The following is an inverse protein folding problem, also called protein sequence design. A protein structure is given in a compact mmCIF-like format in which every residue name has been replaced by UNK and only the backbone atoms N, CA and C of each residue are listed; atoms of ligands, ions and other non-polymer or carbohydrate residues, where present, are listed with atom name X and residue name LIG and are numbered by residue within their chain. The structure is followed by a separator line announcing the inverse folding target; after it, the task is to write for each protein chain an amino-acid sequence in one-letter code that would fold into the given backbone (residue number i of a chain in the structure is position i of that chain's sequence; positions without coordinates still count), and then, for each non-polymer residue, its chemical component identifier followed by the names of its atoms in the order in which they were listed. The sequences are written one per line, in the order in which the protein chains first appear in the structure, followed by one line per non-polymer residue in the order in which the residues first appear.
data_IF_004379842105
#
_entry.id   IF_004379842105
#
_cell.length_a   1.000
_cell.length_b   1.000
_cell.length_c   1.000
_cell.angle_alpha   90.00
_cell.angle_beta   90.00
_cell.angle_gamma   90.00
#
_symmetry.space_group_name_H-M   'P 1'
#
loop_
_entity.id
_entity.type
_entity.pdbx_description
1 polymer ?
#
# COMPACT_ATOMS: atom_id res chain seq x y z
N UNK A 1 -9.81 21.43 29.53
CA UNK A 1 -10.05 21.53 31.48
C UNK A 1 -11.14 22.66 31.33
N UNK A 2 -11.65 23.75 30.69
CA UNK A 2 -12.04 24.98 30.68
C UNK A 2 -13.46 24.74 31.44
N UNK A 3 -13.94 23.70 31.13
CA UNK A 3 -15.33 22.82 31.90
C UNK A 3 -15.52 22.30 32.73
N UNK A 4 -14.36 21.84 33.35
CA UNK A 4 -14.11 22.28 34.97
C UNK A 4 -13.83 23.38 35.60
N UNK A 5 -13.16 24.05 35.13
CA UNK A 5 -13.13 25.98 35.52
C UNK A 5 -13.86 26.02 35.84
N UNK A 6 -15.08 26.28 34.84
CA UNK A 6 -16.57 26.81 35.05
C UNK A 6 -17.37 26.21 36.27
N UNK A 7 -17.49 24.82 36.47
CA UNK A 7 -18.26 24.13 37.50
C UNK A 7 -16.99 24.62 38.97
N UNK A 8 -16.08 25.41 39.10
CA UNK A 8 -15.50 25.72 40.24
C UNK A 8 -15.56 27.04 40.37
N UNK A 9 -15.62 27.76 39.42
CA UNK A 9 -16.55 28.87 39.71
C UNK A 9 -17.60 29.03 40.07
N UNK A 10 -18.51 28.49 39.70
CA UNK A 10 -20.32 27.96 40.20
C UNK A 10 -20.03 27.23 41.61
N UNK A 11 -18.93 26.79 42.16
CA UNK A 11 -19.28 26.16 42.93
C UNK A 11 -19.71 26.78 44.45
N UNK A 12 -20.58 26.75 45.27
CA UNK A 12 -20.95 26.95 46.83
C UNK A 12 -19.46 26.98 47.87
N UNK A 13 -19.95 27.94 48.19
CA UNK A 13 -18.51 27.72 49.90
C UNK A 13 -19.83 27.44 50.93
N UNK A 14 -19.82 26.70 52.01
CA UNK A 14 -21.01 26.51 52.58
C UNK A 14 -20.19 26.62 53.93
N UNK A 15 -20.06 27.50 55.00
CA UNK A 15 -19.23 27.56 56.07
C UNK A 15 -17.67 27.06 56.00
N UNK A 16 -17.38 28.05 55.03
CA UNK A 16 -16.03 28.40 54.61
C UNK A 16 -15.49 26.97 54.19
N UNK A 17 -16.16 26.40 53.28
CA UNK A 17 -16.24 24.77 52.51
C UNK A 17 -16.86 24.71 51.60
N UNK A 18 -15.77 24.69 50.53
CA UNK A 18 -16.54 23.79 49.08
C UNK A 18 -17.38 22.60 49.45
N UNK A 19 -18.44 23.23 48.42
CA UNK A 19 -19.49 21.92 48.59
C UNK A 19 -18.94 20.88 47.63
N UNK A 20 -17.99 19.70 48.14
CA UNK A 20 -16.99 18.94 47.47
C UNK A 20 -18.68 18.15 46.55
N UNK A 21 -19.22 17.32 47.02
CA UNK A 21 -20.48 16.68 46.67
C UNK A 21 -21.02 17.60 45.48
N UNK A 22 -21.65 18.65 45.72
CA UNK A 22 -22.43 19.45 44.60
C UNK A 22 -21.02 19.81 43.44
N UNK A 23 -19.81 20.12 43.84
CA UNK A 23 -18.76 19.77 42.62
C UNK A 23 -18.20 18.87 41.81
N UNK A 24 -18.66 17.45 42.46
CA UNK A 24 -18.55 16.26 41.95
C UNK A 24 -19.55 15.56 40.83
N UNK A 25 -20.75 16.03 41.49
CA UNK A 25 -22.02 15.71 40.83
C UNK A 25 -21.89 15.87 39.37
N UNK A 26 -21.72 17.71 39.21
CA UNK A 26 -21.88 18.25 38.39
C UNK A 26 -20.65 18.25 37.41
N UNK A 27 -19.39 17.55 38.04
CA UNK A 27 -18.33 17.07 37.30
C UNK A 27 -18.74 15.83 36.26
N UNK A 28 -19.53 14.29 37.38
CA UNK A 28 -19.50 13.56 36.48
C UNK A 28 -20.69 13.58 36.03
N UNK A 29 -21.64 14.69 35.34
CA UNK A 29 -22.43 15.22 34.42
C UNK A 29 -21.91 15.45 33.35
N UNK A 30 -20.49 16.34 33.87
CA UNK A 30 -20.81 16.83 32.35
C UNK A 30 -19.12 16.36 31.79
N UNK A 31 -18.54 15.54 32.52
CA UNK A 31 -17.28 14.61 32.19
C UNK A 31 -17.42 14.05 30.60
N UNK A 32 -18.72 13.21 31.04
CA UNK A 32 -19.30 11.99 29.67
C UNK A 32 -19.13 12.78 27.96
N UNK A 33 -19.30 14.41 28.46
CA UNK A 33 -19.00 14.77 26.75
C UNK A 33 -17.90 15.54 26.53
N UNK A 34 -16.70 15.57 27.36
CA UNK A 34 -15.53 16.31 26.65
C UNK A 34 -14.77 14.81 27.17
N UNK A 35 -15.53 13.76 27.87
CA UNK A 35 -14.18 12.30 27.71
C UNK A 35 -14.95 11.23 26.88
N UNK A 36 -13.85 10.35 26.13
CA UNK A 36 -14.38 9.33 25.31
C UNK A 36 -14.16 7.90 26.38
N UNK A 37 -15.40 7.15 26.63
CA UNK A 37 -15.59 6.03 27.58
C UNK A 37 -14.22 5.01 27.13
N UNK A 38 -13.38 4.58 28.15
CA UNK A 38 -12.15 3.96 27.49
C UNK A 38 -12.76 2.23 26.75
N UNK A 39 -14.38 2.19 27.17
CA UNK A 39 -14.34 0.93 26.19
C UNK A 39 -14.55 1.03 24.88
N UNK A 40 -15.21 2.79 24.38
CA UNK A 40 -14.92 3.01 23.39
C UNK A 40 -14.14 3.35 22.34
N UNK A 41 -12.87 3.56 23.40
CA UNK A 41 -11.24 3.63 22.69
C UNK A 41 -10.76 2.24 22.61
N UNK A 42 -10.88 1.65 23.34
CA UNK A 42 -10.10 0.21 23.16
C UNK A 42 -10.84 -0.29 22.02
N UNK A 43 -11.99 -0.37 22.15
CA UNK A 43 -12.77 -0.74 20.39
C UNK A 43 -12.47 0.14 19.04
N UNK A 44 -12.29 0.80 19.25
CA UNK A 44 -11.55 1.81 18.36
C UNK A 44 -10.12 1.42 18.21
N UNK A 45 -9.39 1.09 18.92
CA UNK A 45 -8.10 0.99 18.94
C UNK A 45 -7.73 -0.54 17.82
N UNK A 46 -8.83 -1.73 18.87
CA UNK A 46 -8.79 -2.97 18.14
C UNK A 46 -9.05 -3.01 16.83
N UNK A 47 -9.87 -2.43 16.24
CA UNK A 47 -10.97 -1.91 15.09
C UNK A 47 -9.34 -1.56 13.76
N UNK A 48 -8.53 -0.15 15.04
CA UNK A 48 -7.51 0.31 14.11
C UNK A 48 -6.11 -0.44 13.79
N UNK A 49 -6.15 -1.59 14.70
CA UNK A 49 -5.22 -2.34 14.77
C UNK A 49 -5.60 -3.57 13.69
N UNK A 50 -6.60 -3.91 13.58
CA UNK A 50 -7.11 -5.16 12.73
C UNK A 50 -6.98 -4.57 10.91
N UNK A 51 -7.59 -2.99 11.11
CA UNK A 51 -7.45 -2.43 9.75
C UNK A 51 -6.00 -2.26 9.14
N UNK A 52 -5.09 -1.99 10.34
CA UNK A 52 -3.66 -1.54 9.87
C UNK A 52 -2.69 -2.91 9.24
N UNK A 53 -3.41 -3.94 9.79
CA UNK A 53 -2.91 -5.61 9.62
C UNK A 53 -3.43 -6.08 8.68
N UNK A 54 -4.64 -5.56 8.58
CA UNK A 54 -5.32 -5.82 6.31
C UNK A 54 -4.63 -4.91 5.59
N UNK A 55 -4.39 -3.92 5.92
CA UNK A 55 -3.77 -3.36 4.76
C UNK A 55 -2.41 -3.57 4.82
N UNK A 56 -1.78 -4.13 5.78
CA UNK A 56 -0.03 -4.53 5.57
C UNK A 56 -0.13 -5.67 4.16
N UNK A 57 -1.40 -6.63 4.87
CA UNK A 57 -1.09 -7.54 4.29
C UNK A 57 -1.76 -7.72 2.95
N UNK A 58 -2.37 -6.50 2.57
CA UNK A 58 -2.85 -6.18 1.09
C UNK A 58 -1.78 -5.43 0.26
N UNK A 59 -1.00 -4.48 1.02
CA UNK A 59 0.00 -3.98 0.59
C UNK A 59 1.37 -5.61 0.31
N UNK A 60 1.48 -6.58 1.10
CA UNK A 60 2.45 -7.66 0.25
C UNK A 60 1.54 -8.15 -0.08
N UNK A 61 0.35 -8.22 -0.32
CA UNK A 61 -0.40 -9.09 -1.34
C UNK A 61 -0.37 -8.14 -2.99
N UNK A 62 -0.18 -7.12 -2.92
CA UNK A 62 -0.57 -6.24 -4.14
C UNK A 62 1.75 -6.04 -4.38
N UNK A 63 2.54 -6.12 -3.41
CA UNK A 63 4.18 -5.45 -3.63
C UNK A 63 4.96 -6.84 -3.85
N UNK A 64 4.49 -7.66 -3.80
CA UNK A 64 4.88 -9.18 -4.03
C UNK A 64 4.94 -9.36 -5.32
N UNK A 65 4.77 -8.68 -6.75
CA UNK A 65 4.33 -9.35 -7.99
C UNK A 65 5.71 -9.89 -8.55
N UNK A 66 6.77 -9.84 -8.13
CA UNK A 66 8.19 -10.33 -8.18
C UNK A 66 7.52 -11.76 -9.47
N UNK A 67 7.02 -12.47 -9.42
CA UNK A 67 6.90 -13.53 -9.65
C UNK A 67 6.27 -13.06 -11.74
N UNK A 68 5.22 -11.87 -11.51
CA UNK A 68 4.91 -11.24 -12.84
C UNK A 68 5.90 -10.79 -13.26
N UNK A 69 6.85 -9.75 -12.66
CA UNK A 69 7.99 -9.05 -12.65
C UNK A 69 9.10 -9.97 -14.01
N UNK A 70 9.27 -11.34 -12.94
CA UNK A 70 10.25 -12.35 -13.88
C UNK A 70 9.64 -12.72 -14.67
N UNK A 71 8.05 -12.84 -15.16
CA UNK A 71 7.42 -13.74 -16.41
C UNK A 71 7.49 -12.39 -17.53
N UNK A 72 7.58 -11.23 -17.18
CA UNK A 72 7.18 -10.21 -18.03
C UNK A 72 9.41 -10.18 -18.78
N UNK A 73 9.76 -9.90 -17.92
CA UNK A 73 11.37 -10.03 -18.11
C UNK A 73 11.75 -11.66 -18.91
N UNK A 74 11.04 -12.56 -19.02
CA UNK A 74 11.41 -13.84 -19.68
C UNK A 74 11.05 -13.25 -21.21
N UNK A 75 9.71 -12.98 -21.21
CA UNK A 75 8.94 -12.44 -22.54
C UNK A 75 9.46 -11.49 -23.40
N UNK A 76 10.08 -10.57 -22.47
CA UNK A 76 10.75 -9.28 -23.47
C UNK A 76 11.97 -10.09 -24.00
N UNK A 77 12.83 -10.89 -22.93
CA UNK A 77 14.31 -11.31 -23.74
C UNK A 77 13.94 -12.66 -24.46
N UNK A 78 12.60 -13.23 -24.35
CA UNK A 78 12.21 -14.44 -25.73
C UNK A 78 11.74 -13.33 -27.01
N UNK A 79 10.98 -12.57 -26.90
CA UNK A 79 10.92 -11.63 -28.05
C UNK A 79 11.69 -11.03 -28.34
N UNK A 80 13.10 -10.43 -27.64
CA UNK A 80 14.51 -10.03 -28.41
C UNK A 80 15.05 -10.70 -29.07
N UNK A 81 14.66 -12.21 -28.63
CA UNK A 81 15.51 -13.49 -29.54
C UNK A 81 14.91 -13.65 -31.17
N UNK A 82 13.79 -13.82 -30.74
CA UNK A 82 12.62 -13.85 -31.92
C UNK A 82 12.93 -12.99 -33.15
N UNK A 83 12.95 -11.81 -32.33
CA UNK A 83 12.88 -10.52 -33.18
C UNK A 83 14.71 -10.60 -33.73
N UNK A 84 15.49 -11.18 -33.34
CA UNK A 84 16.85 -11.13 -34.25
C UNK A 84 17.15 -12.41 -34.81
N UNK A 85 16.44 -13.43 -34.42
CA UNK A 85 16.31 -14.38 -35.38
C UNK A 85 15.19 -14.21 -36.18
N UNK A 86 14.74 -13.75 -36.78
CA UNK A 86 13.82 -13.56 -37.86
C UNK A 86 14.75 -12.62 -38.53
N UNK A 87 15.62 -11.36 -38.26
CA UNK A 87 16.25 -10.67 -38.83
C UNK A 87 17.57 -11.36 -39.66
N UNK A 88 17.93 -11.95 -39.13
CA UNK A 88 18.96 -13.18 -39.49
C UNK A 88 18.32 -14.34 -40.36
N UNK A 89 17.28 -14.55 -40.16
CA UNK A 89 16.97 -15.48 -41.22
C UNK A 89 16.73 -14.68 -42.60
N UNK A 90 16.27 -13.78 -42.29
CA UNK A 90 15.73 -12.87 -43.71
C UNK A 90 17.16 -11.93 -44.27
N UNK A 91 17.92 -12.26 -43.47
CA UNK A 91 19.79 -11.35 -43.72
C UNK A 91 19.67 -12.92 -44.75
N UNK A 92 20.12 -13.96 -44.11
CA UNK A 92 20.49 -15.28 -45.35
C UNK A 92 19.93 -15.31 -46.15
N UNK A 93 18.52 -15.71 -46.63
CA UNK A 93 17.59 -15.93 -46.91
C UNK A 93 17.70 -15.02 -48.42
N UNK A 94 18.07 -13.34 -48.30
CA UNK A 94 18.37 -12.27 -49.57
C UNK A 94 20.11 -12.51 -49.37
N UNK A 95 21.05 -13.24 -48.70
CA UNK A 95 22.29 -13.38 -49.29
C UNK A 95 22.15 -14.66 -50.06
N UNK A 96 21.62 -15.73 -49.82
CA UNK A 96 21.32 -16.93 -50.22
C UNK A 96 21.28 -16.66 -51.89
N UNK A 97 19.53 -15.80 -51.73
CA UNK A 97 19.07 -15.22 -52.99
C UNK A 97 20.02 -14.89 -54.18
N UNK A 98 21.06 -13.60 -53.72
CA UNK A 98 21.86 -13.05 -54.35
C UNK A 98 23.47 -14.11 -54.79
N UNK A 99 23.56 -14.53 -53.94
CA UNK A 99 24.70 -15.98 -53.95
C UNK A 99 24.28 -16.54 -55.15
N UNK A 100 22.82 -17.17 -55.14
CA UNK A 100 22.68 -17.97 -56.62
C UNK A 100 22.49 -16.88 -57.70
N UNK A 101 22.02 -15.63 -57.60
CA UNK A 101 21.85 -14.76 -58.98
C UNK A 101 23.34 -14.90 -59.63
N UNK A 102 24.14 -14.76 -58.48
CA UNK A 102 25.41 -14.79 -59.42
C UNK A 102 25.98 -15.93 -59.51
N UNK A 103 25.37 -17.14 -59.93
CA UNK A 103 26.11 -18.07 -60.36
C UNK A 103 26.23 -19.53 -59.32
N UNK A 104 26.43 -19.30 -58.57
CA UNK A 104 27.25 -20.01 -56.81
C UNK A 104 26.17 -21.01 -56.85
N UNK A 105 26.86 -22.30 -57.27
CA UNK A 105 26.20 -23.54 -57.40
C UNK A 105 25.54 -24.07 -55.72
N UNK A 106 26.35 -23.99 -54.76
CA UNK A 106 25.82 -24.14 -53.68
C UNK A 106 26.26 -22.90 -52.12
N UNK A 107 24.90 -21.78 -52.24
CA UNK A 107 25.14 -20.91 -51.42
C UNK A 107 25.76 -21.37 -50.20
N UNK A 108 25.16 -22.34 -49.46
CA UNK A 108 25.07 -22.94 -48.32
C UNK A 108 26.55 -22.96 -47.81
N UNK A 109 27.41 -23.84 -48.67
CA UNK A 109 28.92 -23.92 -48.63
C UNK A 109 29.51 -22.54 -47.92
N UNK A 110 29.10 -20.97 -48.14
CA UNK A 110 29.83 -20.12 -48.16
C UNK A 110 29.07 -19.17 -47.02
N UNK A 111 28.39 -19.75 -46.01
CA UNK A 111 27.92 -18.85 -45.32
C UNK A 111 27.28 -19.52 -43.60
#
# INVERSE_FOLDING_TARGET
MEWLKEILEKAEIKDGKLDVDAVMNAAQKEFPKHAVPKADFNAKAEELKTANATITELKKSNGDNKELQTKIGNYETEIANLKKNAENTAKNYALRDSLAKQGVLDPDYLI
#
